data_IF_172513317618
#
_entry.id   IF_172513317618
#
_cell.length_a   1.000
_cell.length_b   1.000
_cell.length_c   1.000
_cell.angle_alpha   90.00
_cell.angle_beta   90.00
_cell.angle_gamma   90.00
#
_symmetry.space_group_name_H-M   'P 1'
#
loop_
_entity.id
_entity.type
_entity.pdbx_description
1 polymer ?
#
# COMPACT_ATOMS: atom_id res chain seq x y z
N UNK A 1 -9.26 15.74 -7.34
CA UNK A 1 -8.68 14.91 -7.05
C UNK A 1 -7.95 14.76 -8.73
N UNK A 2 -6.83 14.40 -8.02
CA UNK A 2 -5.64 13.72 -9.45
C UNK A 2 -6.41 13.15 -10.29
N UNK A 3 -6.63 13.91 -11.76
CA UNK A 3 -7.19 13.05 -13.11
C UNK A 3 -6.23 11.97 -13.46
N UNK A 4 -6.81 11.08 -13.88
CA UNK A 4 -6.26 10.02 -14.52
C UNK A 4 -4.91 10.06 -15.37
N UNK A 5 -4.77 10.98 -16.49
CA UNK A 5 -3.80 11.64 -17.18
C UNK A 5 -2.72 12.35 -15.66
N UNK A 6 -3.10 13.41 -14.81
CA UNK A 6 -1.85 13.68 -14.04
C UNK A 6 -1.86 12.50 -13.00
N UNK A 7 -2.32 11.69 -12.81
CA UNK A 7 -1.47 10.19 -11.67
C UNK A 7 -0.70 10.28 -12.46
N UNK A 8 -0.98 10.05 -14.18
CA UNK A 8 -0.32 8.56 -14.96
C UNK A 8 1.46 9.67 -14.62
N UNK A 9 1.08 11.17 -15.02
CA UNK A 9 2.25 12.18 -15.13
C UNK A 9 3.26 12.27 -13.81
N UNK A 10 2.34 11.86 -12.54
CA UNK A 10 3.17 12.56 -11.10
C UNK A 10 3.81 11.18 -11.51
N UNK A 11 3.58 9.61 -11.38
CA UNK A 11 4.21 8.68 -11.11
C UNK A 11 5.55 8.41 -11.87
N UNK A 12 5.29 8.99 -13.62
CA UNK A 12 6.53 9.03 -13.84
C UNK A 12 7.63 9.84 -13.88
N UNK A 13 7.12 10.93 -13.15
CA UNK A 13 7.73 12.15 -12.85
C UNK A 13 8.72 11.31 -11.21
N UNK A 14 8.13 11.11 -10.50
CA UNK A 14 8.55 10.25 -9.23
C UNK A 14 9.73 9.77 -9.59
N UNK A 15 9.12 8.06 -10.06
CA UNK A 15 9.95 7.41 -10.77
C UNK A 15 11.25 7.55 -11.11
N UNK A 16 11.12 8.52 -12.20
CA UNK A 16 12.68 9.29 -12.94
C UNK A 16 13.51 10.02 -11.76
N UNK A 17 12.63 10.63 -10.33
CA UNK A 17 13.63 11.67 -9.53
C UNK A 17 14.38 10.40 -8.64
N UNK A 18 13.84 9.08 -8.29
CA UNK A 18 13.87 7.95 -8.09
C UNK A 18 15.30 7.53 -8.47
N UNK A 19 15.23 7.55 -9.62
CA UNK A 19 16.23 6.46 -10.69
C UNK A 19 17.28 7.39 -11.03
N UNK A 20 17.32 9.08 -10.87
CA UNK A 20 18.25 9.98 -10.64
C UNK A 20 18.77 10.07 -9.43
N UNK A 21 18.30 9.68 -8.26
CA UNK A 21 19.28 9.38 -6.98
C UNK A 21 18.55 9.84 -5.41
N UNK A 22 17.43 10.96 -6.20
CA UNK A 22 16.29 11.11 -5.06
C UNK A 22 16.07 10.14 -4.16
N UNK A 23 15.40 10.47 -2.84
CA UNK A 23 14.32 9.79 -2.19
C UNK A 23 13.24 10.32 -1.95
N UNK A 24 12.23 9.71 -2.44
CA UNK A 24 10.58 9.51 -2.79
C UNK A 24 9.93 9.04 -1.34
N UNK A 25 9.42 10.14 -0.39
CA UNK A 25 8.28 9.23 0.83
C UNK A 25 6.97 9.94 -0.15
N UNK A 26 5.91 8.86 -0.26
CA UNK A 26 5.05 8.94 -0.67
C UNK A 26 3.90 8.27 0.13
N UNK A 27 2.85 9.54 1.08
CA UNK A 27 2.31 9.08 1.68
C UNK A 27 0.52 8.65 1.08
N UNK A 28 -0.13 7.60 1.02
CA UNK A 28 -1.39 7.71 -0.02
C UNK A 28 -2.88 6.67 0.89
N UNK A 29 -3.88 6.80 0.71
CA UNK A 29 -4.95 5.93 1.40
C UNK A 29 -5.34 4.99 0.49
N UNK A 30 -4.75 4.93 -0.85
CA UNK A 30 -5.51 4.15 -2.06
C UNK A 30 -4.01 3.49 -2.21
N UNK A 31 -4.03 1.92 -1.63
CA UNK A 31 -3.56 1.23 -1.60
C UNK A 31 -2.46 0.62 -2.62
N UNK A 32 -4.03 0.51 -3.78
CA UNK A 32 -3.37 0.06 -5.23
C UNK A 32 -2.35 1.06 -5.96
N UNK A 33 -2.18 2.67 -5.56
CA UNK A 33 -1.48 3.42 -6.13
C UNK A 33 -0.17 3.24 -5.13
N UNK A 34 0.13 3.06 -3.62
CA UNK A 34 1.28 2.33 -3.02
C UNK A 34 1.69 1.14 -3.70
N UNK A 35 1.15 0.17 -3.88
CA UNK A 35 1.40 -0.82 -4.22
C UNK A 35 2.42 -0.99 -5.84
N UNK A 36 1.54 -0.30 -6.72
CA UNK A 36 2.49 0.24 -8.04
C UNK A 36 3.47 0.89 -8.25
N UNK A 37 3.75 2.11 -7.02
CA UNK A 37 4.88 3.03 -7.16
C UNK A 37 5.67 2.89 -6.30
N UNK A 38 5.49 2.38 -5.11
CA UNK A 38 6.82 1.87 -3.81
C UNK A 38 7.35 1.01 -4.48
N UNK A 39 9.16 1.38 -3.94
CA UNK A 39 9.50 -0.49 -3.70
C UNK A 39 9.64 -0.48 -2.59
N UNK A 40 9.37 -0.35 -1.38
CA UNK A 40 9.29 -0.64 0.22
C UNK A 40 8.05 0.41 0.55
N UNK A 41 7.38 -0.41 1.35
CA UNK A 41 5.55 0.16 1.43
C UNK A 41 5.84 -0.60 3.57
N UNK A 42 5.40 0.65 4.23
CA UNK A 42 5.29 0.62 5.83
C UNK A 42 3.45 0.93 5.89
N UNK A 43 2.81 0.24 6.77
CA UNK A 43 1.69 0.53 7.14
C UNK A 43 1.95 0.62 8.62
N UNK A 44 1.14 1.91 8.77
CA UNK A 44 0.65 2.55 10.15
C UNK A 44 -0.21 2.38 10.53
N UNK A 45 -0.74 1.79 11.84
CA UNK A 45 -1.78 1.33 12.56
C UNK A 45 -1.77 2.58 13.73
N UNK A 46 -2.82 3.50 14.20
CA UNK A 46 -2.68 3.98 15.82
C UNK A 46 -1.19 4.92 15.81
N UNK A 47 -0.60 5.43 14.80
CA UNK A 47 0.49 5.88 15.42
C UNK A 47 1.46 4.92 15.16
N UNK A 48 1.75 3.48 15.01
CA UNK A 48 2.45 2.75 14.99
C UNK A 48 2.99 2.44 14.01
N UNK A 49 4.42 1.98 13.35
CA UNK A 49 4.45 1.69 12.61
C UNK A 49 4.54 -0.24 12.92
N UNK A 50 3.32 -0.85 11.90
CA UNK A 50 3.25 -2.37 12.29
C UNK A 50 3.94 -3.30 11.42
N UNK A 51 4.45 -2.85 9.68
CA UNK A 51 4.92 -3.71 9.27
C UNK A 51 5.64 -2.76 8.07
N UNK A 52 6.74 -2.88 7.84
CA UNK A 52 7.55 -2.17 6.45
C UNK A 52 8.21 -3.26 5.86
N UNK A 53 8.47 -2.83 4.15
CA UNK A 53 9.14 -4.03 3.74
C UNK A 53 8.66 -3.74 2.27
N UNK A 54 9.22 -5.03 1.09
CA UNK A 54 9.15 -4.78 -0.33
C UNK A 54 7.70 -5.55 0.01
N UNK A 55 6.38 -5.65 -0.89
CA UNK A 55 5.15 -6.47 -1.01
C UNK A 55 5.57 -7.96 -1.05
N UNK A 56 6.97 -8.23 -1.74
CA UNK A 56 6.68 -9.54 -0.83
C UNK A 56 7.55 -9.89 0.03
N UNK A 57 8.46 -9.22 1.14
CA UNK A 57 8.12 -9.32 2.37
C UNK A 57 7.28 -9.60 3.06
N UNK A 58 6.41 -8.30 2.79
CA UNK A 58 5.18 -8.67 3.21
C UNK A 58 3.86 -9.31 3.78
N UNK A 59 4.01 -10.26 2.44
CA UNK A 59 3.32 -11.52 1.51
C UNK A 59 3.83 -12.62 2.19
N UNK A 60 5.66 -12.63 2.71
CA UNK A 60 5.72 -13.49 3.68
C UNK A 60 5.60 -13.41 4.90
N UNK A 61 5.27 -12.45 5.60
CA UNK A 61 5.40 -12.09 6.94
C UNK A 61 4.44 -12.68 7.29
N UNK A 62 3.21 -12.71 6.38
CA UNK A 62 1.64 -13.20 6.64
C UNK A 62 1.42 -14.60 5.71
N UNK A 63 2.04 -14.85 5.22
CA UNK A 63 1.75 -16.31 4.68
C UNK A 63 1.46 -16.49 3.63
N UNK A 64 0.93 -15.47 3.06
CA UNK A 64 0.15 -15.22 1.80
C UNK A 64 0.53 -14.51 0.13
N UNK A 65 1.16 -15.47 -0.48
CA UNK A 65 1.83 -15.49 -1.68
C UNK A 65 1.23 -14.92 -2.72
N UNK A 66 0.03 -14.60 -2.47
CA UNK A 66 -0.65 -13.74 -3.42
C UNK A 66 -1.93 -12.31 -3.24
N UNK A 67 -1.34 -12.32 -1.84
CA UNK A 67 -2.51 -11.12 -1.02
C UNK A 67 -1.63 -9.63 -1.91
N UNK A 68 -2.33 -9.08 -2.36
CA UNK A 68 -2.63 -7.43 -2.33
C UNK A 68 -2.16 -6.79 -1.25
N UNK A 69 -1.93 -5.91 -1.63
CA UNK A 69 -1.66 -4.69 -0.19
C UNK A 69 -2.41 -4.32 0.66
N UNK A 70 -3.80 -4.36 -0.24
CA UNK A 70 -5.35 -4.19 0.64
C UNK A 70 -5.46 -5.35 0.88
N UNK A 71 -5.49 -6.65 1.17
CA UNK A 71 -5.29 -7.76 1.67
C UNK A 71 -4.62 -7.79 2.91
N UNK A 72 -3.57 -7.48 2.63
CA UNK A 72 -2.20 -7.52 3.82
C UNK A 72 -2.67 -6.18 4.92
N UNK A 73 -3.06 -5.15 4.13
CA UNK A 73 -3.59 -3.88 5.39
C UNK A 73 -4.72 -4.37 5.82
N UNK A 74 -5.86 -5.16 6.15
CA UNK A 74 -6.75 -5.30 6.09
C UNK A 74 -7.00 -6.42 7.41
N UNK A 75 -5.96 -7.46 6.89
CA UNK A 75 -5.61 -8.26 7.62
C UNK A 75 -4.75 -7.98 9.19
N UNK A 76 -3.73 -7.03 9.00
CA UNK A 76 -2.72 -6.32 9.44
C UNK A 76 -3.27 -5.02 10.79
N UNK A 77 -4.38 -4.53 9.99
CA UNK A 77 -5.29 -3.29 10.73
C UNK A 77 -6.31 -4.40 11.82
N UNK A 78 -6.83 -5.94 11.70
CA UNK A 78 -7.53 -6.14 12.24
C UNK A 78 -8.94 -5.83 11.84
N UNK A 79 -8.92 -5.01 10.70
CA UNK A 79 -10.19 -4.44 9.72
C UNK A 79 -10.92 -5.53 8.69
N UNK A 80 -10.34 -6.70 8.50
CA UNK A 80 -10.67 -7.69 8.40
C UNK A 80 -12.45 -8.75 8.54
N UNK A 81 -12.58 -8.93 9.44
CA UNK A 81 -13.08 -9.24 10.65
C UNK A 81 -14.44 -8.36 10.09
N UNK A 82 -14.31 -7.05 10.58
CA UNK A 82 -15.64 -5.85 10.13
C UNK A 82 -16.23 -5.62 9.12
N UNK A 83 -15.05 -6.20 8.12
CA UNK A 83 -15.78 -6.29 6.74
C UNK A 83 -16.35 -7.25 6.51
N UNK A 84 -16.25 -8.82 7.02
CA UNK A 84 -16.83 -9.28 6.62
C UNK A 84 -18.25 -9.73 7.31
N UNK A 85 -17.98 -9.12 8.86
CA UNK A 85 -19.27 -8.87 9.32
C UNK A 85 -20.39 -7.99 8.99
N UNK A 86 -20.30 -6.99 7.98
CA UNK A 86 -21.10 -5.68 7.69
C UNK A 86 -21.59 -6.45 6.27
N UNK A 87 -20.51 -7.25 5.21
CA UNK A 87 -20.82 -8.26 4.02
C UNK A 87 -22.09 -9.18 4.52
N UNK A 88 -21.89 -9.86 5.65
CA UNK A 88 -23.47 -10.88 6.21
C UNK A 88 -24.49 -10.34 6.60
N UNK A 89 -24.29 -8.75 6.91
CA UNK A 89 -25.96 -8.34 7.01
C UNK A 89 -26.42 -7.77 6.41
N UNK A 90 -25.55 -7.59 4.71
CA UNK A 90 -26.59 -6.97 3.56
C UNK A 90 -27.49 -8.49 3.19
#
# INVERSE_FOLDING_TARGET
GLDAKSAKILKILLRKMAEEGATVFLTTHVLEIAEKMCDRIGIIDKGKLIAEGTLEDLRRMEGEFKASLEDLFLKLTGQGEEVERIVREL
#
